data_IF_851305573603
#
_entry.id   IF_851305573603
#
_cell.length_a   1.000
_cell.length_b   1.000
_cell.length_c   1.000
_cell.angle_alpha   90.00
_cell.angle_beta   90.00
_cell.angle_gamma   90.00
#
_symmetry.space_group_name_H-M   'P 1'
#
loop_
_entity.id
_entity.type
_entity.pdbx_description
1 polymer ?
#
# COMPACT_ATOMS: atom_id res chain seq x y z
N UNK A 1 -6.27 17.64 39.15
CA UNK A 1 -6.36 18.07 37.09
C UNK A 1 -8.51 17.93 37.49
N UNK A 2 -8.48 16.59 37.79
CA UNK A 2 -10.33 16.66 37.39
C UNK A 2 -11.19 18.17 37.79
N UNK A 3 -10.57 19.03 38.96
CA UNK A 3 -11.59 20.05 39.30
C UNK A 3 -11.64 21.14 37.88
N UNK A 4 -10.50 21.14 37.33
CA UNK A 4 -10.74 22.24 36.08
C UNK A 4 -11.63 21.92 34.82
N UNK A 5 -12.48 20.51 34.53
CA UNK A 5 -13.23 20.09 33.65
C UNK A 5 -14.51 20.45 34.49
N UNK A 6 -14.53 20.12 35.52
CA UNK A 6 -15.92 20.54 36.00
C UNK A 6 -16.01 22.20 36.90
N UNK A 7 -15.06 22.92 36.39
CA UNK A 7 -15.07 24.42 36.46
C UNK A 7 -15.82 24.90 34.96
N UNK A 8 -15.01 24.36 34.07
CA UNK A 8 -15.41 24.65 32.17
C UNK A 8 -17.37 24.22 32.13
N UNK A 9 -17.41 23.10 32.96
CA UNK A 9 -18.86 22.57 32.73
C UNK A 9 -19.52 23.53 33.72
N UNK A 10 -19.61 23.85 35.14
CA UNK A 10 -20.38 24.87 35.39
C UNK A 10 -20.54 26.25 34.76
N UNK A 11 -19.59 26.14 33.58
CA UNK A 11 -19.84 27.84 33.14
C UNK A 11 -20.14 27.47 32.14
N UNK A 12 -20.85 26.42 31.52
CA UNK A 12 -21.70 25.91 30.46
C UNK A 12 -20.72 25.07 29.10
N UNK A 13 -19.64 24.96 29.73
CA UNK A 13 -18.58 24.62 28.33
C UNK A 13 -18.56 22.91 28.23
N UNK A 14 -19.32 22.21 27.64
CA UNK A 14 -18.76 20.73 27.02
C UNK A 14 -16.80 20.76 26.62
N UNK A 15 -16.55 20.24 27.65
CA UNK A 15 -15.67 19.98 27.58
C UNK A 15 -14.91 18.39 27.89
N UNK A 16 -14.00 18.03 27.31
CA UNK A 16 -12.91 16.39 27.61
C UNK A 16 -11.93 16.86 28.01
N UNK A 17 -11.37 16.09 29.37
CA UNK A 17 -9.89 16.15 29.96
C UNK A 17 -8.85 15.54 29.33
N UNK A 18 -7.43 15.99 29.80
CA UNK A 18 -6.55 15.11 29.59
C UNK A 18 -6.43 14.04 29.80
N UNK A 19 -5.99 13.00 29.60
CA UNK A 19 -6.21 11.28 29.81
C UNK A 19 -5.24 11.67 31.57
N UNK A 20 -5.79 10.78 32.22
CA UNK A 20 -5.32 10.43 33.29
C UNK A 20 -5.39 9.30 34.28
N UNK A 21 -4.75 8.86 35.43
CA UNK A 21 -4.98 7.90 35.99
C UNK A 21 -6.26 7.93 36.73
N UNK A 22 -7.22 6.77 36.74
CA UNK A 22 -8.15 6.79 37.51
C UNK A 22 -8.08 6.52 38.91
N UNK A 23 -8.07 7.49 40.12
CA UNK A 23 -7.89 6.82 41.51
C UNK A 23 -8.73 5.73 42.34
N UNK A 24 -9.96 5.21 41.16
CA UNK A 24 -10.78 3.94 41.47
C UNK A 24 -10.76 3.01 40.67
N UNK A 25 -10.20 2.70 39.43
CA UNK A 25 -9.85 1.56 38.86
C UNK A 25 -8.18 1.59 38.22
N UNK A 26 -7.59 2.54 38.82
CA UNK A 26 -6.13 2.19 38.30
C UNK A 26 -5.76 2.23 37.23
N UNK A 27 -6.49 2.95 36.10
CA UNK A 27 -6.34 2.76 34.66
C UNK A 27 -6.47 4.35 34.40
N UNK A 28 -5.81 4.36 33.31
CA UNK A 28 -6.25 5.33 32.10
C UNK A 28 -7.42 5.42 31.72
N UNK A 29 -8.07 7.10 32.04
CA UNK A 29 -9.21 7.61 31.78
C UNK A 29 -8.74 8.82 31.53
N UNK A 30 -10.21 9.08 30.02
CA UNK A 30 -10.17 10.82 29.72
C UNK A 30 -11.18 10.71 30.74
N UNK A 31 -11.63 11.99 30.53
CA UNK A 31 -13.44 12.69 31.35
C UNK A 31 -14.03 13.37 30.45
N UNK A 32 -15.38 13.52 29.87
CA UNK A 32 -16.07 14.20 29.52
C UNK A 32 -16.64 14.99 30.06
N UNK A 33 -17.15 16.11 30.40
CA UNK A 33 -17.77 16.53 31.71
C UNK A 33 -19.27 18.17 30.44
N UNK A 34 -20.44 17.72 30.94
CA UNK A 34 -20.95 18.40 30.07
C UNK A 34 -22.22 19.29 31.13
N UNK A 35 -22.13 20.44 30.65
CA UNK A 35 -23.50 21.05 32.03
C UNK A 35 -24.94 20.49 31.87
N UNK A 36 -25.88 20.40 32.67
CA UNK A 36 -27.11 19.81 33.02
C UNK A 36 -28.09 21.06 32.91
N UNK A 37 -28.71 22.15 31.96
CA UNK A 37 -30.04 22.40 32.05
C UNK A 37 -31.09 22.29 31.97
N UNK A 38 -31.86 23.65 32.56
CA UNK A 38 -32.95 23.66 32.92
C UNK A 38 -33.34 25.06 32.57
N UNK A 39 -33.67 25.29 30.78
CA UNK A 39 -33.83 26.71 30.72
C UNK A 39 -32.28 27.44 30.11
N UNK A 40 -32.27 28.61 31.33
CA UNK A 40 -30.82 29.06 31.27
C UNK A 40 -29.89 29.04 32.62
N UNK A 41 -30.54 27.91 33.28
CA UNK A 41 -30.00 27.27 34.70
C UNK A 41 -29.28 26.05 34.23
N UNK A 42 -28.08 26.32 34.44
CA UNK A 42 -27.11 25.12 35.07
C UNK A 42 -27.37 24.22 36.17
N UNK A 43 -28.00 23.39 36.77
CA UNK A 43 -28.81 22.16 37.55
C UNK A 43 -27.58 21.32 37.92
N UNK A 44 -26.11 21.23 37.23
CA UNK A 44 -25.47 20.42 37.29
C UNK A 44 -24.25 19.89 36.53
N UNK A 45 -23.71 18.67 37.05
CA UNK A 45 -22.85 18.45 35.21
C UNK A 45 -23.45 16.99 35.60
N UNK A 46 -23.17 16.50 33.94
CA UNK A 46 -22.95 14.83 34.03
C UNK A 46 -21.60 14.79 33.16
N UNK A 47 -21.05 13.87 33.65
CA UNK A 47 -19.82 13.33 33.26
C UNK A 47 -19.66 12.33 32.69
N UNK A 48 -18.57 11.63 31.98
CA UNK A 48 -18.55 10.56 31.81
C UNK A 48 -16.69 10.38 31.58
N UNK A 49 -16.55 8.54 32.57
CA UNK A 49 -15.44 8.39 32.37
C UNK A 49 -15.05 7.33 30.99
N UNK A 50 -14.09 7.68 30.05
CA UNK A 50 -13.91 6.88 29.20
C UNK A 50 -12.71 6.09 29.51
N UNK A 51 -12.37 4.41 29.31
CA UNK A 51 -11.25 3.64 29.63
C UNK A 51 -10.59 3.64 28.42
N UNK A 52 -9.61 4.68 28.48
CA UNK A 52 -8.17 4.39 27.13
C UNK A 52 -7.99 3.45 26.37
N UNK A 53 -7.81 2.18 27.51
CA UNK A 53 -7.64 0.62 26.42
C UNK A 53 -8.59 0.53 25.92
N UNK A 54 -10.30 0.74 26.35
CA UNK A 54 -11.18 0.28 25.49
C UNK A 54 -11.32 1.09 24.42
N UNK A 55 -11.17 2.12 24.56
CA UNK A 55 -10.96 3.53 23.68
C UNK A 55 -10.38 3.35 22.05
N UNK A 56 -9.10 3.19 22.64
CA UNK A 56 -8.20 2.28 21.67
C UNK A 56 -8.39 1.37 20.65
N UNK A 57 -8.47 -0.19 21.46
CA UNK A 57 -9.09 -0.70 21.19
C UNK A 57 -10.21 -0.86 20.14
N UNK A 58 -11.33 -0.33 20.42
CA UNK A 58 -12.51 0.44 19.22
C UNK A 58 -12.57 1.38 18.21
N UNK A 59 -11.90 2.48 18.61
CA UNK A 59 -11.69 3.57 17.48
C UNK A 59 -10.50 3.85 17.08
N UNK A 60 -9.15 2.87 17.43
CA UNK A 60 -7.65 3.03 16.70
C UNK A 60 -7.03 1.82 16.49
N UNK A 61 -7.44 1.06 17.27
CA UNK A 61 -7.05 -0.31 16.59
C UNK A 61 -6.94 -1.06 14.98
N UNK A 62 -8.64 -0.60 14.49
CA UNK A 62 -9.71 -0.96 13.53
C UNK A 62 -8.63 -0.20 12.59
N UNK A 63 -8.12 1.38 12.74
CA UNK A 63 -7.37 1.92 11.78
C UNK A 63 -6.02 1.02 11.37
N UNK A 64 -6.08 0.56 9.71
CA UNK A 64 -4.92 -0.52 9.54
C UNK A 64 -4.78 0.00 8.24
N UNK A 65 -3.33 0.22 8.10
CA UNK A 65 -2.71 0.87 7.25
C UNK A 65 -1.44 -0.47 6.51
N UNK A 66 -1.66 -0.78 5.12
CA UNK A 66 -0.80 -1.57 4.92
C UNK A 66 -0.60 -2.67 5.57
N UNK A 67 0.24 -2.79 5.90
CA UNK A 67 0.57 -5.04 6.88
C UNK A 67 0.37 -4.04 8.14
N UNK A 68 1.05 -3.44 8.82
CA UNK A 68 1.60 -3.00 9.74
C UNK A 68 2.30 -1.48 10.02
N UNK A 69 1.09 -0.99 9.08
CA UNK A 69 0.78 0.11 9.56
C UNK A 69 -0.33 0.49 10.86
N UNK A 70 -0.23 1.64 11.56
CA UNK A 70 -0.72 2.06 12.46
C UNK A 70 -1.24 3.23 13.00
N UNK A 71 -2.84 3.54 13.46
CA UNK A 71 -2.74 4.83 13.91
C UNK A 71 -2.49 5.08 15.47
N UNK A 72 -2.09 5.90 15.90
CA UNK A 72 -2.18 6.32 17.33
C UNK A 72 -3.23 7.83 17.79
N UNK A 73 -2.42 7.91 18.78
CA UNK A 73 -3.20 9.37 19.42
C UNK A 73 -1.90 10.03 20.25
N UNK A 74 -1.89 11.36 20.01
CA UNK A 74 -0.84 12.27 21.15
C UNK A 74 -1.68 13.16 21.61
N UNK A 75 -1.58 13.91 22.87
CA UNK A 75 -1.88 14.83 23.47
C UNK A 75 -0.91 16.49 22.77
N UNK A 76 -1.17 17.29 23.04
CA UNK A 76 -0.45 18.83 22.71
C UNK A 76 0.79 18.66 23.36
N UNK A 77 0.93 18.30 24.17
CA UNK A 77 2.38 17.87 24.95
C UNK A 77 3.43 16.49 24.97
N UNK A 78 2.96 15.84 23.41
CA UNK A 78 3.88 14.44 23.10
C UNK A 78 3.21 13.31 23.68
N UNK A 79 2.55 13.33 24.83
CA UNK A 79 2.29 12.02 25.64
C UNK A 79 1.37 11.35 24.26
N UNK A 80 1.64 9.83 24.25
CA UNK A 80 0.60 8.90 23.97
C UNK A 80 -0.85 9.06 24.62
N UNK A 81 -1.48 8.99 24.10
CA UNK A 81 -3.10 8.99 24.64
C UNK A 81 -3.93 7.79 24.40
N UNK A 82 -3.59 7.18 23.20
CA UNK A 82 -4.59 5.82 22.19
C UNK A 82 -3.84 5.51 21.48
N UNK A 83 -3.29 3.78 21.70
CA UNK A 83 -2.50 2.98 20.88
C UNK A 83 -2.68 2.04 20.98
N UNK A 84 -2.77 0.98 19.67
CA UNK A 84 -3.18 -0.32 19.29
C UNK A 84 -2.25 -1.37 20.28
N UNK A 85 -1.08 -1.02 21.11
CA UNK A 85 -0.57 -1.56 22.14
C UNK A 85 -0.87 -0.10 23.52
N UNK A 86 -1.29 -1.48 24.25
CA UNK A 86 -1.84 -0.08 25.53
C UNK A 86 -0.90 -0.35 26.40
N UNK A 87 0.33 -0.74 26.44
CA UNK A 87 2.02 -0.44 27.29
C UNK A 87 2.22 1.30 26.88
N UNK A 88 1.68 1.25 25.74
CA UNK A 88 2.25 2.79 25.59
C UNK A 88 1.46 4.10 25.93
N UNK A 89 0.52 4.03 26.31
CA UNK A 89 -0.90 4.62 26.73
C UNK A 89 -0.32 4.72 27.99
N UNK A 90 -0.32 6.60 28.16
CA UNK A 90 0.31 7.69 29.07
C UNK A 90 2.09 6.86 29.88
N UNK A 91 2.37 6.17 29.01
CA UNK A 91 3.78 6.15 29.29
C UNK A 91 4.63 6.44 28.33
N UNK A 92 4.56 6.30 27.15
CA UNK A 92 5.21 6.93 25.82
C UNK A 92 5.25 8.06 25.84
N UNK A 93 6.49 9.13 25.68
CA UNK A 93 6.39 10.21 25.19
C UNK A 93 7.56 10.28 23.81
N UNK A 94 6.65 11.40 23.10
CA UNK A 94 7.23 11.27 21.45
C UNK A 94 7.90 12.50 21.67
N UNK A 95 8.08 13.91 22.60
CA UNK A 95 8.71 14.85 22.53
C UNK A 95 9.95 14.75 22.75
N UNK A 96 10.75 13.62 23.30
CA UNK A 96 11.60 13.63 22.89
C UNK A 96 12.71 13.52 21.50
N UNK A 97 11.38 13.26 20.65
CA UNK A 97 12.32 12.74 19.31
C UNK A 97 12.09 14.24 17.89
N UNK A 98 12.81 14.49 17.71
CA UNK A 98 12.88 15.41 16.56
C UNK A 98 11.69 15.82 15.92
N UNK A 99 11.37 14.49 15.26
CA UNK A 99 9.95 14.64 14.30
C UNK A 99 8.67 15.46 15.23
N UNK A 100 8.49 15.44 16.00
CA UNK A 100 7.37 15.98 17.31
C UNK A 100 7.87 17.37 16.88
N UNK A 101 8.52 17.96 16.73
CA UNK A 101 8.58 19.70 16.51
C UNK A 101 7.74 19.53 14.88
N UNK A 102 8.17 19.03 14.58
CA UNK A 102 7.24 18.89 12.93
C UNK A 102 6.12 18.56 13.19
N UNK A 103 5.57 17.69 13.97
CA UNK A 103 4.24 17.45 14.31
C UNK A 103 3.35 18.50 14.90
N UNK A 104 3.89 19.45 15.85
CA UNK A 104 3.41 20.70 17.05
C UNK A 104 3.31 21.35 15.58
N UNK A 105 4.10 21.86 14.42
CA UNK A 105 4.46 22.99 13.69
C UNK A 105 3.30 23.25 12.61
N UNK A 106 2.47 22.35 12.48
CA UNK A 106 1.62 22.00 11.55
C UNK A 106 0.31 21.35 12.09
N UNK A 107 -0.58 22.19 11.50
CA UNK A 107 -2.28 21.56 11.97
C UNK A 107 -2.34 19.91 11.35
N UNK A 108 -1.72 19.74 9.89
CA UNK A 108 -1.48 18.18 9.62
C UNK A 108 -0.80 18.31 8.60
N UNK A 109 -0.07 17.27 7.84
CA UNK A 109 0.89 16.80 7.29
C UNK A 109 1.73 15.56 7.17
N UNK A 110 2.94 15.19 6.96
CA UNK A 110 3.33 13.84 6.78
C UNK A 110 4.88 14.43 7.05
N UNK A 111 5.62 13.33 7.80
CA UNK A 111 6.86 13.73 8.32
C UNK A 111 7.85 12.08 8.44
N UNK A 112 8.65 11.93 7.29
CA UNK A 112 9.36 10.67 7.73
C UNK A 112 10.32 11.14 9.32
N UNK A 113 10.44 9.40 9.29
CA UNK A 113 11.42 9.15 10.76
C UNK A 113 11.99 8.37 10.82
N UNK A 114 12.87 8.06 11.61
CA UNK A 114 13.34 6.79 11.47
C UNK A 114 13.43 6.36 13.44
N UNK A 115 12.82 5.05 13.67
CA UNK A 115 12.75 4.78 15.36
C UNK A 115 12.70 3.29 15.27
N UNK A 116 13.94 2.88 16.30
CA UNK A 116 14.49 1.61 16.23
C UNK A 116 15.07 1.19 15.14
N UNK A 117 15.58 2.12 14.09
CA UNK A 117 16.13 1.57 13.43
C UNK A 117 15.28 1.63 11.75
N UNK A 118 13.85 1.83 11.92
CA UNK A 118 12.96 1.45 11.26
C UNK A 118 12.61 2.54 10.35
N UNK A 119 12.92 2.56 9.27
CA UNK A 119 12.43 3.76 8.36
C UNK A 119 10.56 3.83 8.17
N UNK A 120 10.44 5.17 9.42
CA UNK A 120 8.84 5.34 9.01
C UNK A 120 8.39 6.48 8.05
N UNK A 121 7.47 6.48 7.56
CA UNK A 121 6.50 7.40 7.57
C UNK A 121 5.40 8.13 8.03
N UNK A 122 4.89 8.76 9.09
CA UNK A 122 3.66 9.46 9.70
C UNK A 122 2.61 10.35 8.91
N UNK A 123 2.05 10.05 9.07
CA UNK A 123 0.84 11.05 8.53
C UNK A 123 -0.29 11.65 9.57
N UNK A 124 -0.43 13.11 9.78
CA UNK A 124 -0.65 13.82 11.23
C UNK A 124 -2.03 14.51 11.17
N UNK A 125 -2.65 14.53 11.79
CA UNK A 125 -3.51 15.46 11.83
C UNK A 125 -4.11 16.16 13.13
N UNK A 126 -4.36 17.16 13.69
CA UNK A 126 -4.81 18.05 15.16
C UNK A 126 -6.19 17.98 14.45
N UNK A 127 -6.83 17.47 16.34
CA UNK A 127 -8.62 17.33 16.64
C UNK A 127 -7.92 18.60 17.20
N UNK A 128 -9.21 19.66 16.27
CA UNK A 128 -9.30 21.18 17.08
C UNK A 128 -9.99 21.30 17.78
N UNK A 129 -10.94 20.77 19.00
CA UNK A 129 -11.52 20.50 20.46
C UNK A 129 -10.58 19.98 20.89
N UNK A 130 -9.81 18.74 21.31
CA UNK A 130 -8.84 18.79 22.85
C UNK A 130 -7.58 19.37 21.83
N UNK A 131 -7.35 19.36 20.88
CA UNK A 131 -6.02 19.91 20.38
C UNK A 131 -4.98 18.55 20.52
N UNK A 132 -5.42 17.09 20.90
CA UNK A 132 -5.03 15.86 20.22
C UNK A 132 -4.34 15.48 18.96
N UNK A 133 -3.60 15.00 18.66
CA UNK A 133 -2.88 14.87 17.20
C UNK A 133 -3.05 13.39 16.52
N UNK A 134 -4.12 13.23 16.05
CA UNK A 134 -4.25 11.76 15.37
C UNK A 134 -2.79 11.34 14.79
N UNK A 135 -2.07 10.27 14.55
CA UNK A 135 -1.05 9.91 14.05
C UNK A 135 -1.07 8.63 13.21
N UNK A 136 -0.82 8.63 11.81
CA UNK A 136 -0.97 7.35 11.37
C UNK A 136 0.66 6.97 10.84
N UNK A 137 1.07 5.64 10.96
CA UNK A 137 2.65 5.65 11.10
C UNK A 137 2.31 4.24 9.79
N UNK A 138 3.41 4.38 9.26
CA UNK A 138 3.76 3.07 8.23
C UNK A 138 4.93 2.81 7.74
N UNK A 139 5.20 1.77 7.96
CA UNK A 139 6.93 1.18 7.51
C UNK A 139 7.01 1.36 6.27
N UNK A 140 8.00 2.01 5.61
CA UNK A 140 8.68 2.28 4.21
C UNK A 140 8.75 0.65 3.65
N UNK A 141 9.61 -0.29 4.10
CA UNK A 141 9.04 -1.91 3.61
C UNK A 141 7.89 -2.01 3.41
N UNK A 142 6.57 -1.75 4.07
CA UNK A 142 5.44 -1.93 3.66
C UNK A 142 4.89 -1.56 2.46
N UNK A 143 5.11 -0.02 1.89
CA UNK A 143 4.83 0.64 1.20
C UNK A 143 5.63 -0.50 -0.04
N UNK A 144 6.78 -0.69 0.32
CA UNK A 144 7.45 -1.46 -1.02
C UNK A 144 7.25 -3.17 -1.13
N UNK A 145 6.61 -3.19 -0.26
CA UNK A 145 6.35 -4.51 -0.37
C UNK A 145 4.71 -5.06 -0.95
N UNK A 146 3.78 -4.11 -0.73
CA UNK A 146 2.79 -3.72 -1.65
C UNK A 146 3.14 -3.26 -3.29
N UNK A 147 4.04 -2.93 -3.74
CA UNK A 147 4.53 -2.56 -5.31
C UNK A 147 6.00 -3.76 -5.44
N UNK A 148 6.29 -4.50 -4.45
CA UNK A 148 7.47 -5.86 -4.99
C UNK A 148 5.98 -6.55 -6.05
N UNK A 149 5.16 -7.14 -5.41
CA UNK A 149 4.02 -8.09 -5.87
C UNK A 149 3.66 -7.46 -7.19
N UNK A 150 3.43 -6.07 -7.86
CA UNK A 150 3.15 -5.72 -9.03
C UNK A 150 4.17 -6.03 -9.90
N UNK A 151 5.46 -5.32 -9.57
CA UNK A 151 6.69 -5.59 -10.15
C UNK A 151 6.49 -7.10 -10.60
N UNK A 152 6.92 -8.28 -9.52
CA UNK A 152 6.88 -9.43 -9.73
C UNK A 152 5.84 -9.97 -11.17
N UNK A 153 4.86 -9.52 -10.79
CA UNK A 153 3.51 -9.80 -11.69
C UNK A 153 3.95 -9.02 -13.30
N UNK A 154 4.49 -8.37 -13.08
CA UNK A 154 4.90 -7.29 -14.67
C UNK A 154 6.03 -8.39 -15.07
N UNK A 155 7.22 -8.40 -13.99
CA UNK A 155 8.45 -8.83 -14.64
C UNK A 155 8.10 -10.03 -15.28
N UNK A 156 7.12 -11.09 -14.56
CA UNK A 156 6.57 -12.42 -15.10
C UNK A 156 5.93 -12.34 -16.35
N UNK A 157 5.08 -11.36 -16.53
CA UNK A 157 4.12 -11.16 -17.98
C UNK A 157 4.74 -10.49 -18.96
N UNK A 158 5.77 -9.80 -18.50
CA UNK A 158 6.86 -9.74 -20.03
C UNK A 158 7.88 -10.37 -20.59
N UNK A 159 8.16 -11.04 -19.16
CA UNK A 159 8.87 -12.56 -19.72
C UNK A 159 8.12 -13.27 -20.32
N UNK A 160 7.29 -14.08 -19.67
CA UNK A 160 5.99 -14.44 -20.67
C UNK A 160 6.07 -13.78 -22.27
N UNK A 161 5.44 -12.71 -22.44
CA UNK A 161 5.34 -12.13 -23.46
C UNK A 161 6.89 -12.00 -24.39
N UNK A 162 7.89 -11.81 -23.98
CA UNK A 162 9.24 -12.00 -24.82
C UNK A 162 9.66 -13.16 -25.12
N UNK A 163 9.27 -14.48 -24.32
CA UNK A 163 9.28 -15.70 -24.87
C UNK A 163 8.33 -16.40 -26.05
N UNK A 164 7.16 -15.37 -25.88
CA UNK A 164 6.29 -16.21 -26.95
C UNK A 164 6.87 -15.54 -27.78
N UNK A 165 6.49 -14.29 -28.50
CA UNK A 165 7.89 -13.52 -29.35
C UNK A 165 8.59 -14.15 -30.21
N UNK A 166 9.26 -14.95 -28.87
CA UNK A 166 10.82 -15.95 -29.73
C UNK A 166 10.60 -16.69 -30.12
N UNK A 167 9.47 -17.69 -29.38
CA UNK A 167 9.03 -18.67 -29.82
C UNK A 167 8.26 -18.79 -31.43
N UNK A 168 7.31 -18.11 -31.37
CA UNK A 168 6.50 -17.59 -32.58
C UNK A 168 7.65 -17.15 -34.09
N UNK A 169 8.70 -16.44 -33.65
CA UNK A 169 9.63 -15.73 -34.70
C UNK A 169 10.69 -17.37 -35.05
N UNK A 170 11.17 -18.18 -33.95
CA UNK A 170 11.72 -19.57 -34.13
C UNK A 170 11.02 -20.58 -35.06
N UNK A 171 9.93 -20.51 -34.70
CA UNK A 171 8.64 -21.54 -35.30
C UNK A 171 8.49 -20.91 -37.08
N UNK A 172 8.58 -19.70 -37.52
CA UNK A 172 8.48 -19.27 -38.59
C UNK A 172 9.54 -18.91 -39.17
N UNK A 173 11.28 -18.69 -38.88
CA UNK A 173 12.05 -18.74 -39.10
C UNK A 173 12.40 -20.56 -39.55
N UNK A 174 12.19 -21.37 -38.51
CA UNK A 174 12.63 -22.77 -38.85
C UNK A 174 11.77 -23.62 -40.28
N UNK A 175 10.90 -23.10 -40.18
CA UNK A 175 9.40 -23.27 -40.94
C UNK A 175 10.17 -22.51 -42.64
N UNK A 176 10.53 -21.50 -42.50
CA UNK A 176 11.16 -21.11 -43.98
C UNK A 176 12.61 -21.49 -43.76
N UNK A 177 13.42 -21.99 -43.24
CA UNK A 177 14.74 -22.24 -43.72
C UNK A 177 14.28 -24.15 -44.06
N UNK A 178 13.64 -24.70 -43.88
CA UNK A 178 12.71 -26.08 -43.83
C UNK A 178 12.52 -26.29 -45.26
N UNK A 179 11.79 -25.15 -45.98
CA UNK A 179 10.93 -25.12 -47.24
C UNK A 179 11.84 -24.55 -48.43
N UNK A 180 13.04 -23.72 -47.86
CA UNK A 180 14.15 -23.17 -48.62
C UNK A 180 14.96 -24.21 -49.09
N UNK A 181 15.41 -24.83 -47.88
CA UNK A 181 16.41 -25.99 -47.70
C UNK A 181 15.87 -27.34 -49.35
N UNK A 182 14.36 -27.42 -48.94
CA UNK A 182 13.72 -28.24 -49.74
C UNK A 182 13.73 -28.08 -51.53
N UNK A 183 13.20 -26.74 -51.54
CA UNK A 183 13.65 -25.91 -52.93
C UNK A 183 15.01 -26.59 -53.74
N UNK A 184 16.23 -26.19 -52.41
CA UNK A 184 17.75 -26.28 -52.72
C UNK A 184 18.35 -27.79 -53.31
N UNK A 185 17.84 -28.75 -52.01
CA UNK A 185 17.96 -29.92 -52.82
C UNK A 185 17.01 -30.50 -53.73
N UNK A 186 16.03 -30.60 -53.95
CA UNK A 186 15.24 -30.27 -55.16
C UNK A 186 16.06 -29.65 -56.69
N UNK A 187 16.47 -28.41 -56.84
CA UNK A 187 16.93 -28.06 -57.59
C UNK A 187 18.52 -28.79 -57.68
N UNK A 188 18.82 -29.21 -56.92
CA UNK A 188 20.67 -29.97 -56.78
C UNK A 188 19.93 -31.43 -57.21
N UNK A 189 18.76 -31.76 -56.89
CA UNK A 189 18.94 -33.12 -57.63
C UNK A 189 17.97 -33.15 -59.41
N UNK A 190 17.40 -31.97 -59.69
CA UNK A 190 17.05 -32.02 -60.97
C UNK A 190 18.50 -31.61 -62.05
N UNK A 191 19.29 -30.90 -61.15
CA UNK A 191 20.52 -30.66 -62.09
C UNK A 191 21.53 -31.91 -61.98
N UNK A 192 21.25 -32.97 -61.24
CA UNK A 192 22.24 -34.27 -61.11
C UNK A 192 21.42 -35.51 -62.48
N UNK A 193 20.64 -34.57 -62.96
CA UNK A 193 19.61 -35.30 -63.75
C UNK A 193 18.57 -36.32 -63.23
N UNK A 194 17.82 -36.17 -61.93
CA UNK A 194 16.85 -36.49 -61.29
C UNK A 194 15.49 -35.95 -61.66
N UNK A 195 14.64 -35.87 -63.14
CA UNK A 195 13.66 -34.96 -63.00
C UNK A 195 12.15 -35.81 -62.57
N UNK A 196 12.46 -36.74 -61.69
CA UNK A 196 11.47 -37.63 -61.58
C UNK A 196 10.73 -37.21 -59.84
N UNK A 197 11.68 -36.25 -59.38
CA UNK A 197 11.43 -35.52 -57.83
C UNK A 197 10.38 -34.66 -58.11
N UNK A 198 9.33 -34.94 -56.89
CA UNK A 198 8.25 -33.89 -56.95
C UNK A 198 8.47 -32.30 -55.38
N UNK A 199 8.14 -31.49 -55.61
CA UNK A 199 8.43 -30.44 -54.76
C UNK A 199 6.71 -29.82 -53.96
N UNK A 200 6.45 -30.59 -52.66
CA UNK A 200 5.59 -30.67 -51.93
C UNK A 200 5.18 -29.64 -51.18
N UNK A 201 5.67 -28.44 -51.52
CA UNK A 201 5.82 -26.81 -50.88
C UNK A 201 4.24 -26.32 -51.18
N UNK A 202 3.16 -25.94 -50.25
CA UNK A 202 1.88 -25.58 -50.14
C UNK A 202 2.44 -24.28 -49.56
N UNK A 203 3.05 -23.12 -50.34
CA UNK A 203 2.65 -22.30 -50.08
C UNK A 203 2.58 -20.60 -51.01
N UNK A 204 1.36 -19.65 -50.83
CA UNK A 204 1.64 -19.04 -51.68
C UNK A 204 1.71 -17.98 -51.62
N UNK A 205 3.17 -17.26 -50.58
CA UNK A 205 3.75 -16.47 -50.66
C UNK A 205 5.16 -16.18 -51.63
N UNK A 206 6.21 -16.01 -51.58
CA UNK A 206 7.89 -15.69 -52.54
C UNK A 206 8.12 -17.43 -52.42
N UNK A 207 8.17 -17.74 -51.65
CA UNK A 207 8.74 -19.56 -51.74
C UNK A 207 7.73 -20.49 -52.10
N UNK A 208 6.25 -20.15 -52.53
CA UNK A 208 5.49 -20.53 -52.72
C UNK A 208 5.61 -20.69 -54.70
N UNK A 209 5.76 -19.40 -54.85
CA UNK A 209 5.66 -19.27 -56.58
C UNK A 209 7.28 -19.70 -57.17
N UNK A 210 8.45 -19.37 -55.98
CA UNK A 210 9.43 -20.61 -56.12
C UNK A 210 9.34 -21.40 -56.51
N UNK A 211 9.10 -22.33 -55.83
CA UNK A 211 8.76 -23.96 -55.83
C UNK A 211 7.70 -24.24 -57.04
N UNK A 212 6.64 -23.14 -57.36
CA UNK A 212 6.16 -23.97 -58.61
C UNK A 212 6.81 -23.74 -59.68
N UNK A 213 7.57 -22.79 -59.75
CA UNK A 213 8.60 -22.04 -61.35
C UNK A 213 9.55 -23.29 -61.10
N UNK A 214 10.15 -23.82 -60.49
CA UNK A 214 11.14 -24.86 -59.98
C UNK A 214 10.44 -26.43 -60.77
N UNK A 215 9.28 -26.56 -60.45
CA UNK A 215 8.38 -27.72 -61.13
C UNK A 215 8.33 -27.10 -62.60
N UNK A 216 7.43 -25.76 -63.06
CA UNK A 216 7.19 -25.71 -64.55
C UNK A 216 8.94 -25.94 -64.88
N UNK A 217 9.84 -25.84 -64.66
CA UNK A 217 10.98 -26.12 -65.36
C UNK A 217 11.59 -27.43 -65.85
N UNK A 218 10.72 -28.43 -64.70
CA UNK A 218 11.32 -30.18 -64.48
C UNK A 218 10.24 -30.65 -65.58
N UNK A 219 8.99 -30.04 -65.89
CA UNK A 219 7.71 -30.39 -66.75
C UNK A 219 7.62 -30.00 -68.21
N UNK A 220 8.97 -29.21 -68.15
CA UNK A 220 8.78 -28.45 -70.08
C UNK A 220 10.09 -29.06 -70.27
#
# INVERSE_FOLDING_TARGET
MTGRIFKKAIQGEVNISEPLMSRVTNKPVFVVAAPVRHNTKILGILYLRVDMAEFSRTRVESVRIGQAGYAYLINTTGIVVAHPNPDYVLQFDISQFDWFKTLMSKDSGTVNYTHEGVSKAAMFAREPVTGWTVVITVNHDDLQRATKSLWTTAFISMGAGVLLVCAVIFWIVRRMTGDLQSCVHFAEAVAGGDLNKHLAIRRTDEIGQLAGALEVMVTN
#
